data_IF_903358587313
#
_entry.id   IF_903358587313
#
_cell.length_a   1.000
_cell.length_b   1.000
_cell.length_c   1.000
_cell.angle_alpha   90.00
_cell.angle_beta   90.00
_cell.angle_gamma   90.00
#
_symmetry.space_group_name_H-M   'P 1'
#
loop_
_entity.id
_entity.type
_entity.pdbx_description
1 polymer ?
#
# COMPACT_ATOMS: atom_id res chain seq x y z
N UNK A 1 -8.33 22.67 -0.30
CA UNK A 1 -7.31 22.00 -0.18
C UNK A 1 -6.67 21.05 -1.41
N UNK A 2 -6.23 20.86 -1.88
CA UNK A 2 -5.30 19.51 -2.24
C UNK A 2 -4.50 18.63 -1.24
N UNK A 3 -5.32 17.38 -0.70
CA UNK A 3 -4.84 16.50 0.33
C UNK A 3 -3.56 15.94 0.10
N UNK A 4 -2.14 16.50 0.23
CA UNK A 4 -1.10 15.85 -0.07
C UNK A 4 -0.53 14.60 0.12
N UNK A 5 -1.54 14.04 1.21
CA UNK A 5 -1.17 12.47 2.05
C UNK A 5 -2.24 11.75 1.71
N UNK A 6 -3.41 11.79 1.14
CA UNK A 6 -4.56 11.07 0.23
C UNK A 6 -3.90 9.34 0.48
N UNK A 7 -3.08 9.90 -0.39
CA UNK A 7 -2.39 8.14 -0.99
C UNK A 7 -2.27 7.24 -0.02
N UNK A 8 -1.75 7.65 1.09
CA UNK A 8 -1.07 6.85 2.52
C UNK A 8 -2.54 5.68 3.29
N UNK A 9 -3.75 6.17 2.48
CA UNK A 9 -5.05 5.77 2.68
C UNK A 9 -5.02 4.24 2.21
N UNK A 10 -4.10 4.35 1.43
CA UNK A 10 -4.43 2.79 0.30
C UNK A 10 -2.65 2.40 0.46
N UNK A 11 -1.91 3.07 1.66
CA UNK A 11 -0.50 2.02 1.88
C UNK A 11 -0.29 1.06 1.98
N UNK A 12 -1.17 0.16 2.29
CA UNK A 12 -1.08 -1.40 1.99
C UNK A 12 -1.00 -2.19 0.76
N UNK A 13 -2.39 -1.57 -0.14
CA UNK A 13 -1.69 -1.73 -1.89
C UNK A 13 -0.52 -1.60 -2.14
N UNK A 14 0.06 -0.36 -1.83
CA UNK A 14 1.24 0.14 -2.37
C UNK A 14 2.76 -0.52 -2.27
N UNK A 15 2.47 -0.90 -0.67
CA UNK A 15 3.62 -1.70 0.02
C UNK A 15 3.67 -2.73 -0.75
N UNK A 16 2.35 -3.84 -0.98
CA UNK A 16 2.15 -4.92 -1.43
C UNK A 16 2.85 -4.59 -3.05
N UNK A 17 2.10 -3.90 -3.67
CA UNK A 17 2.70 -3.48 -4.92
C UNK A 17 4.40 -3.31 -5.09
N UNK A 18 5.11 -2.41 -4.15
CA UNK A 18 6.43 -2.35 -4.28
C UNK A 18 7.09 -3.97 -4.16
N UNK A 19 6.47 -4.55 -2.99
CA UNK A 19 7.52 -6.21 -2.29
C UNK A 19 7.13 -6.93 -4.24
N UNK A 20 5.99 -7.42 -4.46
CA UNK A 20 5.96 -7.66 -5.51
C UNK A 20 6.50 -7.00 -6.94
N UNK A 21 6.51 -6.22 -7.12
CA UNK A 21 7.35 -5.61 -8.13
C UNK A 21 8.81 -6.10 -7.87
N UNK A 22 9.49 -6.22 -6.92
CA UNK A 22 10.69 -6.60 -6.70
C UNK A 22 10.89 -7.90 -6.99
N UNK A 23 9.69 -8.85 -6.61
CA UNK A 23 10.37 -10.31 -6.97
C UNK A 23 9.90 -10.97 -8.49
N UNK A 24 9.39 -9.68 -9.46
CA UNK A 24 9.42 -10.03 -10.91
C UNK A 24 10.99 -9.31 -11.58
N UNK A 25 11.24 -10.48 -12.32
CA UNK A 25 12.56 -9.59 -13.39
C UNK A 25 11.73 -8.64 -13.97
N UNK A 26 13.08 -7.82 -13.90
CA UNK A 26 13.03 -6.40 -15.31
C UNK A 26 13.61 -6.96 -16.53
N UNK A 27 12.75 -7.10 -17.71
CA UNK A 27 13.37 -7.35 -19.25
C UNK A 27 14.73 -7.04 -19.40
N UNK A 28 15.58 -7.64 -19.75
CA UNK A 28 17.04 -7.01 -20.23
C UNK A 28 17.41 -5.52 -20.81
N UNK A 29 16.58 -5.56 -21.66
CA UNK A 29 16.52 -4.12 -22.67
C UNK A 29 16.40 -3.08 -21.79
N UNK A 30 14.91 -3.52 -20.96
CA UNK A 30 14.68 -2.22 -20.16
C UNK A 30 15.30 -1.46 -18.44
N UNK A 31 16.40 -2.85 -18.32
CA UNK A 31 17.20 -2.90 -17.20
C UNK A 31 18.38 -2.34 -18.00
N UNK A 32 19.01 -2.46 -19.35
CA UNK A 32 20.33 -1.73 -19.90
C UNK A 32 19.85 -0.54 -20.02
N UNK A 33 18.61 0.15 -20.27
CA UNK A 33 18.34 1.67 -20.52
C UNK A 33 18.59 2.20 -19.45
N UNK A 34 18.83 1.88 -18.10
CA UNK A 34 18.67 2.57 -17.04
C UNK A 34 20.43 2.53 -16.33
N UNK A 35 21.28 2.00 -17.38
CA UNK A 35 22.99 1.84 -17.23
C UNK A 35 23.26 2.70 -18.47
N UNK A 36 23.41 4.30 -17.91
CA UNK A 36 24.21 5.09 -18.95
C UNK A 36 24.80 6.47 -18.30
N UNK A 37 25.46 7.29 -18.96
CA UNK A 37 26.34 7.82 -18.34
C UNK A 37 25.99 9.28 -18.53
N UNK A 38 25.26 10.13 -17.36
CA UNK A 38 24.60 11.49 -17.91
C UNK A 38 25.55 11.95 -16.88
N UNK A 39 25.97 13.59 -16.59
CA UNK A 39 26.12 14.43 -15.81
C UNK A 39 25.66 14.54 -14.48
N UNK A 40 25.91 13.75 -13.20
CA UNK A 40 25.55 13.81 -12.06
C UNK A 40 24.82 12.37 -12.06
N UNK A 41 24.56 11.74 -13.10
CA UNK A 41 23.82 10.04 -12.96
C UNK A 41 24.78 9.06 -12.13
N UNK A 42 24.95 9.08 -11.13
CA UNK A 42 25.30 7.81 -10.42
C UNK A 42 24.92 6.49 -10.39
N UNK A 43 25.84 5.48 -9.78
CA UNK A 43 25.37 3.89 -9.73
C UNK A 43 23.70 4.05 -8.66
N UNK A 44 23.52 4.46 -8.01
CA UNK A 44 22.28 4.60 -7.35
C UNK A 44 21.11 4.76 -8.17
N UNK A 45 21.14 6.05 -8.94
CA UNK A 45 20.13 6.48 -10.49
C UNK A 45 19.61 5.21 -10.70
N UNK A 46 20.77 4.64 -11.70
CA UNK A 46 20.80 3.04 -12.30
C UNK A 46 19.39 2.26 -11.23
N UNK A 47 19.82 2.03 -10.14
CA UNK A 47 19.09 1.06 -9.05
C UNK A 47 17.74 1.75 -8.89
N UNK A 48 17.81 2.75 -8.56
CA UNK A 48 16.20 3.79 -8.65
C UNK A 48 15.29 3.91 -10.03
N UNK A 49 16.28 3.33 -11.06
CA UNK A 49 15.45 3.47 -12.54
C UNK A 49 15.15 1.77 -12.54
N UNK A 50 15.67 1.10 -12.48
CA UNK A 50 15.39 -0.41 -11.97
C UNK A 50 14.06 -0.87 -11.53
N UNK A 51 14.22 -0.33 -9.94
CA UNK A 51 13.17 -0.52 -9.35
C UNK A 51 12.15 0.24 -9.34
N UNK A 52 12.13 1.04 -10.00
CA UNK A 52 10.84 2.10 -10.43
C UNK A 52 9.97 1.54 -11.71
N UNK A 53 10.58 0.98 -12.52
CA UNK A 53 10.54 0.64 -13.87
C UNK A 53 9.70 -0.50 -13.81
N UNK A 54 10.41 -1.73 -12.78
CA UNK A 54 9.43 -2.87 -11.86
C UNK A 54 8.51 -2.46 -11.48
N UNK A 55 8.18 -1.27 -10.57
CA UNK A 55 6.90 -0.61 -10.08
C UNK A 55 5.97 -0.65 -11.23
N UNK A 56 6.28 -0.18 -12.12
CA UNK A 56 5.54 0.38 -13.17
C UNK A 56 5.06 -0.83 -14.07
N UNK A 57 6.07 -1.49 -14.54
CA UNK A 57 6.04 -2.42 -15.11
C UNK A 57 4.35 -3.57 -14.50
N UNK A 58 4.71 -3.83 -13.26
CA UNK A 58 4.05 -4.49 -12.19
C UNK A 58 2.38 -3.93 -12.09
N UNK A 59 2.69 -2.62 -11.75
CA UNK A 59 1.10 -1.72 -11.64
C UNK A 59 0.18 -1.70 -12.99
N UNK A 60 1.15 -2.02 -14.67
CA UNK A 60 0.70 -2.06 -15.41
C UNK A 60 0.18 -3.31 -15.75
N UNK A 61 0.71 -4.46 -15.58
CA UNK A 61 -0.25 -5.76 -14.99
C UNK A 61 -1.67 -5.60 -14.05
N UNK A 62 -1.00 -4.93 -13.36
CA UNK A 62 -2.55 -5.08 -12.15
C UNK A 62 -3.69 -4.74 -13.27
N UNK A 63 -3.25 -3.06 -14.04
CA UNK A 63 -3.96 -1.82 -14.21
C UNK A 63 -4.81 -3.13 -15.78
N UNK A 64 -4.31 -3.97 -16.47
CA UNK A 64 -4.74 -4.89 -17.59
C UNK A 64 -5.41 -5.56 -17.09
N UNK A 65 -5.22 -6.00 -16.12
CA UNK A 65 -6.09 -7.26 -15.46
C UNK A 65 -7.09 -6.19 -14.56
N UNK A 66 -7.43 -5.67 -14.93
CA UNK A 66 -8.24 -4.36 -13.63
C UNK A 66 -8.71 -4.81 -12.10
N UNK A 67 -7.18 -5.84 -11.55
CA UNK A 67 -7.07 -5.72 -10.30
C UNK A 67 -6.68 -4.52 -9.42
N UNK A 68 -5.89 -3.64 -10.29
CA UNK A 68 -5.41 -2.39 -9.53
C UNK A 68 -6.71 -1.16 -9.82
N UNK A 69 -6.89 -0.80 -8.42
CA UNK A 69 -8.06 -0.13 -7.93
C UNK A 69 -8.12 1.65 -8.78
N UNK A 70 -8.36 2.08 -9.10
CA UNK A 70 -8.23 2.97 -10.15
C UNK A 70 -8.05 4.30 -8.99
N UNK A 71 -8.97 4.19 -7.56
CA UNK A 71 -8.78 4.91 -6.92
C UNK A 71 -7.64 5.09 -6.05
N UNK A 72 -6.47 4.33 -6.47
CA UNK A 72 -5.54 4.59 -4.76
C UNK A 72 -4.77 5.05 -5.32
N UNK A 73 -4.80 6.18 -6.29
CA UNK A 73 -3.68 7.04 -6.05
C UNK A 73 -2.30 6.62 -6.19
N UNK A 74 -2.04 6.07 -6.86
CA UNK A 74 -0.86 5.15 -7.42
C UNK A 74 0.22 5.96 -8.00
N UNK A 75 0.10 7.30 -8.66
CA UNK A 75 0.69 8.04 -9.55
C UNK A 75 1.15 9.33 -8.49
N UNK A 76 0.49 9.92 -7.47
CA UNK A 76 1.10 9.82 -6.15
C UNK A 76 1.68 9.66 -5.41
N UNK A 77 1.48 8.03 -5.11
CA UNK A 77 2.48 7.24 -4.51
C UNK A 77 3.77 6.88 -5.41
N UNK A 78 4.29 6.83 -6.27
CA UNK A 78 4.96 6.78 -7.26
C UNK A 78 5.83 8.20 -7.52
N UNK A 79 4.95 9.27 -7.73
CA UNK A 79 5.22 9.98 -7.19
C UNK A 79 6.60 11.01 -6.21
N UNK A 80 5.51 10.27 -4.79
CA UNK A 80 6.57 10.14 -3.49
C UNK A 80 7.50 9.62 -3.45
N UNK A 81 7.57 8.13 -4.27
CA UNK A 81 8.38 7.30 -4.00
C UNK A 81 10.06 7.41 -4.91
N UNK A 82 9.85 8.30 -5.92
CA UNK A 82 10.89 8.80 -6.70
C UNK A 82 11.29 10.14 -5.70
N UNK A 83 11.07 10.87 -5.37
CA UNK A 83 11.19 11.67 -4.04
C UNK A 83 11.78 11.27 -2.97
N UNK A 84 11.40 10.39 -2.47
CA UNK A 84 11.95 9.83 -1.52
C UNK A 84 12.95 8.95 -1.68
N UNK A 85 13.28 8.57 -2.61
CA UNK A 85 14.59 7.08 -2.94
C UNK A 85 15.75 8.20 -3.55
N UNK A 86 15.50 8.92 -4.51
CA UNK A 86 16.76 10.12 -4.33
C UNK A 86 16.83 11.00 -3.31
N UNK A 87 16.27 11.40 -2.29
CA UNK A 87 16.78 12.34 -1.10
C UNK A 87 17.08 11.42 -0.24
N UNK A 88 17.18 10.18 -0.21
CA UNK A 88 18.33 9.81 0.39
C UNK A 88 19.59 9.89 0.03
N UNK A 89 20.23 10.37 -0.73
CA UNK A 89 21.54 10.24 -1.37
C UNK A 89 21.66 12.02 -1.23
N UNK A 90 22.59 12.53 0.23
CA UNK A 90 22.91 14.26 0.19
C UNK A 90 23.56 14.68 -0.93
N UNK A 91 24.06 13.87 -2.19
CA UNK A 91 25.61 14.01 -3.20
C UNK A 91 24.15 14.21 -4.25
N UNK A 92 23.03 14.18 -3.72
CA UNK A 92 21.64 13.99 -5.33
C UNK A 92 22.28 15.41 -6.27
N UNK A 93 22.13 15.34 -6.95
CA UNK A 93 21.97 16.43 -7.88
C UNK A 93 20.74 16.42 -8.92
N UNK A 94 19.70 15.36 -9.07
CA UNK A 94 19.44 15.53 -10.22
C UNK A 94 17.42 15.53 -9.19
N UNK A 95 17.36 16.29 -9.74
CA UNK A 95 15.59 16.89 -9.50
C UNK A 95 14.71 15.24 -9.70
N UNK A 96 13.76 15.13 -9.12
CA UNK A 96 12.73 13.86 -9.41
C UNK A 96 12.27 14.26 -10.37
N UNK A 97 11.92 16.00 -11.01
CA UNK A 97 11.46 15.90 -12.50
C UNK A 97 12.43 15.49 -13.49
N UNK A 98 13.39 16.12 -13.28
CA UNK A 98 14.86 15.58 -14.28
C UNK A 98 14.97 13.89 -14.28
N UNK A 99 14.70 13.57 -13.28
CA UNK A 99 15.46 11.63 -13.20
C UNK A 99 13.98 11.05 -13.85
N UNK A 100 12.96 11.44 -13.64
CA UNK A 100 11.71 11.05 -14.91
C UNK A 100 12.01 11.35 -16.10
N UNK A 101 12.36 12.85 -16.27
CA UNK A 101 12.06 13.17 -17.64
C UNK A 101 13.71 12.36 -18.70
N UNK A 102 14.84 12.02 -17.64
CA UNK A 102 16.03 11.06 -18.35
C UNK A 102 15.75 10.37 -18.60
N UNK A 103 15.10 9.55 -17.44
CA UNK A 103 14.29 7.81 -17.82
C UNK A 103 13.44 7.95 -18.92
N UNK A 104 12.74 8.60 -19.06
CA UNK A 104 11.84 8.43 -19.92
C UNK A 104 12.16 8.89 -21.34
N UNK A 105 12.98 9.98 -21.63
CA UNK A 105 14.00 9.86 -23.07
C UNK A 105 14.60 8.67 -23.71
N UNK A 106 15.24 7.83 -22.18
CA UNK A 106 15.64 7.11 -22.65
C UNK A 106 15.41 5.78 -23.37
N UNK A 107 13.86 5.85 -22.39
CA UNK A 107 12.81 4.46 -22.73
C UNK A 107 11.57 4.53 -23.17
N UNK A 108 11.80 5.47 -23.90
CA UNK A 108 10.54 5.69 -24.18
C UNK A 108 9.31 4.58 -24.81
N UNK A 109 9.67 3.96 -25.40
CA UNK A 109 9.45 2.54 -25.59
C UNK A 109 8.35 1.96 -24.77
N UNK A 110 9.50 2.02 -23.48
CA UNK A 110 9.13 1.28 -22.18
C UNK A 110 7.61 1.93 -21.68
N UNK A 111 7.31 3.82 -21.31
CA UNK A 111 6.50 3.95 -20.48
C UNK A 111 5.59 4.21 -21.88
N UNK A 112 5.36 4.08 -23.02
CA UNK A 112 4.58 4.25 -24.29
C UNK A 112 3.66 2.48 -24.05
N UNK A 113 4.71 1.41 -23.99
CA UNK A 113 3.61 0.35 -23.50
C UNK A 113 2.97 0.23 -21.77
N UNK A 114 3.83 0.74 -21.23
CA UNK A 114 3.23 1.00 -19.95
C UNK A 114 2.15 2.40 -19.99
N UNK A 115 2.89 3.23 -18.73
CA UNK A 115 2.48 4.35 -18.32
C UNK A 115 3.15 5.44 -17.90
N UNK A 116 2.84 6.61 -18.63
CA UNK A 116 3.61 7.50 -17.62
C UNK A 116 2.57 8.81 -16.33
N UNK A 117 3.60 8.93 -15.49
CA UNK A 117 3.14 9.92 -14.44
C UNK A 117 3.29 11.26 -14.18
N UNK A 118 2.74 11.80 -13.85
CA UNK A 118 3.44 13.23 -13.23
C UNK A 118 4.05 13.21 -11.82
N UNK A 119 5.52 13.83 -12.70
CA UNK A 119 6.59 13.68 -11.43
C UNK A 119 6.60 15.19 -11.33
N UNK A 120 6.97 15.52 -9.92
CA UNK A 120 7.38 16.58 -9.23
C UNK A 120 7.77 16.83 -8.26
N UNK A 121 8.70 17.92 -8.11
CA UNK A 121 9.41 17.79 -6.57
C UNK A 121 8.35 18.26 -5.76
N UNK A 122 8.15 16.92 -3.98
CA UNK A 122 7.39 17.56 -3.12
C UNK A 122 8.28 19.06 -2.37
N UNK A 123 7.70 20.03 -2.02
CA UNK A 123 7.99 21.03 -0.98
C UNK A 123 8.47 20.58 -0.04
N UNK A 124 9.60 20.62 0.74
CA UNK A 124 10.12 19.92 1.58
C UNK A 124 9.66 20.03 3.21
N UNK A 125 8.89 20.96 3.78
CA UNK A 125 8.19 20.91 4.63
C UNK A 125 6.97 19.21 4.26
N UNK A 126 6.38 19.25 2.92
CA UNK A 126 5.54 18.65 3.29
C UNK A 126 6.40 17.11 3.12
N UNK A 127 7.62 16.78 2.74
CA UNK A 127 7.86 15.89 2.48
C UNK A 127 8.71 15.16 3.36
N UNK A 128 8.95 16.01 4.45
CA UNK A 128 9.63 15.51 6.01
C UNK A 128 7.97 15.01 6.38
N UNK A 129 7.04 15.21 6.24
CA UNK A 129 5.94 15.09 7.04
C UNK A 129 5.58 13.71 6.57
N UNK A 130 5.76 13.46 4.97
CA UNK A 130 5.25 12.34 4.30
C UNK A 130 6.31 11.07 4.81
N UNK A 131 8.00 11.25 5.03
CA UNK A 131 8.97 10.78 5.18
C UNK A 131 8.41 10.16 6.59
N UNK A 132 8.07 10.47 7.49
CA UNK A 132 7.55 9.97 8.87
C UNK A 132 6.62 9.39 8.70
N UNK A 133 5.34 9.66 7.91
CA UNK A 133 4.34 8.65 7.77
C UNK A 133 5.01 7.66 6.95
N UNK A 134 5.35 7.46 6.13
CA UNK A 134 6.10 6.13 5.11
C UNK A 134 6.87 5.24 6.30
N UNK A 135 7.82 6.02 6.77
CA UNK A 135 8.43 5.36 7.88
C UNK A 135 7.58 4.18 8.46
N UNK A 136 7.05 5.03 9.27
CA UNK A 136 5.81 4.56 10.55
C UNK A 136 5.21 3.66 9.42
N UNK A 137 4.51 3.62 8.65
CA UNK A 137 3.92 2.92 7.53
C UNK A 137 5.07 1.41 6.89
N UNK A 138 6.10 1.49 6.82
CA UNK A 138 6.97 0.42 6.65
C UNK A 138 7.28 -0.19 7.95
N UNK A 139 7.36 0.00 8.97
CA UNK A 139 7.27 -0.74 10.49
C UNK A 139 5.85 -1.30 10.78
N UNK A 140 4.79 -0.87 10.62
CA UNK A 140 3.24 -1.53 10.12
C UNK A 140 3.20 -2.50 9.19
N UNK A 141 4.05 -2.50 8.24
CA UNK A 141 3.86 -3.40 7.22
C UNK A 141 4.67 -4.73 7.50
N UNK A 142 5.56 -4.50 8.20
CA UNK A 142 6.59 -5.75 9.33
C UNK A 142 5.32 -6.52 9.62
N UNK A 143 4.40 -5.50 10.89
CA UNK A 143 3.48 -6.72 11.59
C UNK A 143 2.02 -7.12 10.51
N UNK A 144 2.18 -6.21 9.36
CA UNK A 144 1.00 -6.71 8.67
C UNK A 144 1.55 -8.34 8.23
N UNK A 145 2.49 -8.38 7.19
CA UNK A 145 2.92 -9.62 7.10
C UNK A 145 3.80 -10.70 7.71
N UNK A 146 3.90 -10.02 9.12
CA UNK A 146 3.56 -11.30 9.68
C UNK A 146 2.45 -12.18 10.15
N UNK A 147 1.09 -11.57 9.84
CA UNK A 147 -0.08 -11.96 9.49
C UNK A 147 -0.41 -12.78 8.91
N UNK A 148 0.63 -13.08 7.63
CA UNK A 148 0.30 -14.15 6.73
C UNK A 148 1.00 -15.01 6.60
N UNK A 149 1.89 -15.45 7.79
CA UNK A 149 2.83 -16.71 8.11
C UNK A 149 2.32 -17.67 8.89
N UNK A 150 2.46 -18.96 8.61
CA UNK A 150 1.96 -19.62 9.49
C UNK A 150 1.99 -20.11 11.16
N UNK A 151 3.64 -19.82 10.68
CA UNK A 151 4.28 -19.88 12.24
C UNK A 151 4.22 -18.01 12.48
N UNK A 152 3.43 -17.60 13.74
CA UNK A 152 3.80 -16.10 14.32
C UNK A 152 4.73 -16.17 15.30
N UNK A 153 6.03 -15.51 15.06
CA UNK A 153 6.91 -14.76 15.89
C UNK A 153 6.21 -13.81 16.80
N UNK A 154 5.38 -13.93 17.89
CA UNK A 154 4.99 -13.34 19.38
C UNK A 154 5.84 -11.97 19.31
N UNK A 155 6.97 -12.86 19.59
CA UNK A 155 8.12 -11.70 20.04
C UNK A 155 8.38 -10.88 19.63
N UNK A 156 8.64 -10.94 17.91
CA UNK A 156 8.98 -10.13 17.26
C UNK A 156 7.70 -9.11 16.40
N UNK A 157 6.58 -9.55 16.70
CA UNK A 157 5.23 -9.15 16.64
C UNK A 157 5.25 -7.44 17.29
N UNK A 158 5.06 -8.07 18.77
CA UNK A 158 5.52 -7.08 20.06
C UNK A 158 6.64 -5.96 20.19
N UNK A 159 7.75 -6.68 18.96
CA UNK A 159 8.97 -5.44 19.08
C UNK A 159 8.68 -4.44 17.88
N UNK A 160 7.94 -4.80 16.80
CA UNK A 160 7.32 -3.91 15.50
C UNK A 160 6.18 -2.95 16.03
N UNK A 161 5.27 -3.39 16.63
CA UNK A 161 4.20 -3.22 17.47
C UNK A 161 5.32 -1.72 18.47
N UNK A 162 5.89 -1.60 19.00
CA UNK A 162 5.99 -1.11 20.36
C UNK A 162 7.27 0.17 19.26
N UNK A 163 7.77 -0.23 18.06
CA UNK A 163 8.60 0.68 17.55
C UNK A 163 7.27 1.84 16.62
N UNK A 164 5.86 0.70 16.18
CA UNK A 164 5.56 1.70 15.75
C UNK A 164 4.53 2.57 16.69
N UNK A 165 4.31 2.58 18.13
CA UNK A 165 3.81 3.15 18.84
C UNK A 165 4.66 4.58 19.55
N UNK A 166 6.33 4.25 19.91
CA UNK A 166 7.09 4.88 19.85
C UNK A 166 7.21 5.88 18.73
N UNK A 167 7.04 5.43 17.71
CA UNK A 167 7.30 6.93 16.75
C UNK A 167 6.00 7.32 16.12
N UNK A 168 4.69 6.62 16.42
CA UNK A 168 3.46 7.57 16.55
C UNK A 168 3.66 8.11 17.92
N UNK A 169 4.44 8.34 18.64
CA UNK A 169 4.02 9.20 19.88
C UNK A 169 4.66 10.19 19.64
N UNK A 170 5.99 10.31 19.08
CA UNK A 170 7.06 11.39 18.52
C UNK A 170 6.61 12.07 17.09
N UNK A 171 5.75 11.50 16.40
CA UNK A 171 5.15 11.99 15.02
C UNK A 171 4.37 12.29 15.68
N UNK A 172 3.10 12.29 16.32
CA UNK A 172 1.82 13.06 17.04
C UNK A 172 2.16 14.46 18.07
N UNK A 173 3.15 14.78 18.38
CA UNK A 173 3.33 15.90 18.88
C UNK A 173 3.78 17.12 17.82
N UNK A 174 3.79 16.62 16.13
CA UNK A 174 3.62 17.87 15.64
C UNK A 174 2.17 18.44 14.84
N UNK A 175 1.21 17.48 15.83
CA UNK A 175 -0.34 18.11 15.43
C UNK A 175 -0.48 18.99 16.45
N UNK A 176 -0.93 20.12 15.76
CA UNK A 176 -2.31 20.71 16.77
C UNK A 176 -3.10 20.47 17.51
N UNK A 177 -3.49 21.05 18.90
CA UNK A 177 -4.85 20.59 19.77
C UNK A 177 -5.94 20.58 18.95
N UNK A 178 -5.92 20.76 17.46
CA UNK A 178 -6.91 20.82 17.25
C UNK A 178 -6.80 20.80 15.66
N UNK A 179 -7.05 19.00 15.39
CA UNK A 179 -7.18 18.52 14.09
C UNK A 179 -7.80 18.31 12.90
N UNK A 180 -6.80 19.61 12.28
CA UNK A 180 -7.44 20.19 11.05
C UNK A 180 -6.44 20.13 9.86
N UNK A 181 -5.20 19.65 10.06
CA UNK A 181 -4.09 19.60 8.96
C UNK A 181 -4.56 17.97 8.64
N UNK A 182 -3.90 18.39 7.33
CA UNK A 182 -4.14 17.34 6.15
C UNK A 182 -3.23 15.98 6.82
N UNK A 183 -2.13 16.45 7.38
CA UNK A 183 -0.82 15.58 7.69
C UNK A 183 -1.70 14.76 8.80
N UNK A 184 -2.06 15.37 9.89
CA UNK A 184 -2.43 14.86 11.25
C UNK A 184 -3.83 14.10 11.01
N UNK A 185 -4.66 14.02 10.04
CA UNK A 185 -5.82 13.91 9.38
C UNK A 185 -5.15 12.20 8.64
N UNK A 186 -3.93 11.99 8.38
CA UNK A 186 -3.57 10.93 7.49
C UNK A 186 -2.66 10.19 8.79
N UNK A 187 -2.22 11.06 9.57
CA UNK A 187 -1.34 10.29 11.44
C UNK A 187 -2.71 9.90 11.67
N UNK A 188 -3.99 9.88 12.41
CA UNK A 188 -5.15 9.71 12.58
C UNK A 188 -5.26 8.43 12.33
N UNK A 189 -5.35 8.60 10.28
CA UNK A 189 -5.99 6.96 9.51
C UNK A 189 -5.28 6.15 9.62
N UNK A 190 -3.52 6.30 10.15
CA UNK A 190 -2.99 5.57 10.81
C UNK A 190 -3.19 4.72 11.76
N UNK A 191 -3.82 5.81 12.83
CA UNK A 191 -4.21 4.93 14.21
C UNK A 191 -4.95 3.98 14.29
N UNK A 192 -6.71 4.63 13.15
CA UNK A 192 -6.97 3.18 12.79
C UNK A 192 -6.82 2.11 12.22
N UNK A 193 -6.17 2.00 11.35
CA UNK A 193 -5.36 1.11 10.84
C UNK A 193 -4.93 -0.26 11.86
N UNK A 194 -3.65 0.38 12.76
CA UNK A 194 -3.28 -0.02 13.55
C UNK A 194 -4.42 -0.94 14.68
N UNK A 195 -4.89 0.06 15.46
CA UNK A 195 -6.22 -0.23 15.78
C UNK A 195 -7.02 -1.73 15.38
N UNK A 196 -6.67 -1.61 13.81
CA UNK A 196 -8.01 -2.87 13.67
C UNK A 196 -7.37 -3.91 13.83
N UNK A 197 -5.68 -4.00 13.37
CA UNK A 197 -4.86 -5.50 13.61
C UNK A 197 -5.05 -5.89 14.92
N UNK A 198 -5.10 -5.08 15.62
CA UNK A 198 -5.81 -5.36 17.45
C UNK A 198 -7.20 -5.92 17.80
N UNK A 199 -7.65 -6.24 16.08
CA UNK A 199 -8.93 -6.94 16.54
C UNK A 199 -8.75 -8.81 16.02
N UNK A 200 -7.38 -9.04 15.64
CA UNK A 200 -7.35 -9.95 14.56
C UNK A 200 -6.71 -10.88 15.97
N UNK A 201 -6.99 -11.85 16.00
CA UNK A 201 -6.73 -13.54 16.76
C UNK A 201 -5.20 -14.10 16.12
N UNK A 202 -4.63 -14.43 17.20
CA UNK A 202 -3.87 -14.16 18.19
C UNK A 202 -3.69 -13.00 19.23
N UNK A 203 -3.98 -11.91 17.81
CA UNK A 203 -3.75 -10.48 18.17
C UNK A 203 -4.26 -9.62 19.06
N UNK A 204 -5.43 -10.10 19.28
CA UNK A 204 -6.73 -9.56 20.57
C UNK A 204 -5.61 -8.48 21.50
N UNK A 205 -6.37 -7.39 21.93
CA UNK A 205 -6.22 -6.86 22.80
C UNK A 205 -5.57 -6.95 24.19
N UNK A 206 -5.23 -8.35 24.48
CA UNK A 206 -4.21 -8.72 25.50
C UNK A 206 -2.78 -9.06 25.08
N UNK A 207 -2.59 -8.76 23.45
CA UNK A 207 -0.96 -8.82 23.17
C UNK A 207 -0.64 -8.07 23.12
N UNK A 208 -1.89 -6.47 22.31
CA UNK A 208 -0.81 -5.05 21.61
C UNK A 208 -0.80 -4.20 22.68
N UNK A 209 -0.26 -3.46 22.92
CA UNK A 209 0.15 -2.21 23.70
C UNK A 209 -1.25 -0.92 22.60
N UNK A 210 -1.89 -0.59 23.55
CA UNK A 210 -2.84 0.96 22.74
C UNK A 210 -2.32 1.74 22.43
N UNK A 211 -2.12 2.51 21.34
CA UNK A 211 -1.51 4.17 21.41
C UNK A 211 -2.18 4.74 23.08
N UNK A 212 -1.49 5.33 23.41
CA UNK A 212 -1.95 6.24 24.89
C UNK A 212 -2.09 7.62 24.03
N UNK A 213 -3.61 7.99 24.07
CA UNK A 213 -4.05 9.15 24.11
C UNK A 213 -3.06 10.25 24.59
N UNK A 214 -3.44 11.21 23.36
CA UNK A 214 -2.16 12.75 23.51
C UNK A 214 -2.58 13.12 24.92
N UNK A 215 -3.42 13.01 25.86
CA UNK A 215 -3.63 13.67 26.81
C UNK A 215 -3.07 12.52 27.72
N UNK A 216 -3.14 11.11 27.72
CA UNK A 216 -2.25 10.45 28.36
C UNK A 216 -1.16 10.55 28.25
N UNK A 217 -0.12 11.09 27.40
CA UNK A 217 1.25 11.59 27.55
C UNK A 217 1.58 12.70 28.00
N UNK A 218 0.71 13.35 28.03
CA UNK A 218 1.01 14.87 28.40
C UNK A 218 0.87 14.57 30.26
N UNK A 219 -0.07 13.57 30.51
CA UNK A 219 -0.57 13.04 32.08
C UNK A 219 1.18 12.47 32.53
N UNK A 220 1.24 11.26 31.74
CA UNK A 220 2.74 10.51 32.16
C UNK A 220 4.26 10.95 31.93
N UNK A 221 4.22 12.51 31.41
CA UNK A 221 5.37 13.17 31.32
C UNK A 221 5.44 14.28 32.84
N UNK A 222 4.36 14.40 32.88
CA UNK A 222 3.94 14.87 34.68
C UNK A 222 4.12 13.68 35.76
N UNK A 223 3.81 12.84 35.66
CA UNK A 223 4.10 11.63 36.58
C UNK A 223 5.17 10.97 36.67
N UNK A 224 6.48 11.01 35.62
CA UNK A 224 7.91 10.93 35.49
C UNK A 224 8.01 11.66 36.16
N UNK A 225 7.91 13.06 36.64
CA UNK A 225 8.27 14.27 37.78
C UNK A 225 8.40 13.82 38.88
N UNK A 226 7.18 13.35 39.16
CA UNK A 226 6.66 13.94 40.61
C UNK A 226 6.98 12.05 41.16
N UNK A 227 7.25 11.02 40.57
CA UNK A 227 7.01 9.56 40.86
C UNK A 227 9.01 8.67 41.35
N UNK A 228 9.89 10.16 41.34
CA UNK A 228 11.17 9.59 41.85
C UNK A 228 10.73 9.92 43.55
N UNK A 229 9.83 9.57 44.04
CA UNK A 229 9.69 9.73 45.72
C UNK A 229 8.49 8.36 45.69
N UNK A 230 9.07 7.22 46.07
CA UNK A 230 7.96 6.05 47.30
C UNK A 230 7.41 5.12 46.83
N UNK A 231 7.42 4.14 47.03
CA UNK A 231 7.21 2.75 46.93
C UNK A 231 5.84 2.15 47.77
N UNK A 232 5.25 1.41 47.02
CA UNK A 232 4.67 -0.01 47.54
C UNK A 232 3.28 0.34 48.54
N UNK A 233 2.27 -0.39 47.87
CA UNK A 233 1.55 -2.00 48.58
C UNK A 233 0.37 -2.21 47.78
N UNK A 234 0.17 -3.14 47.54
CA UNK A 234 -1.45 -4.27 47.54
C UNK A 234 -2.69 -3.92 48.29
N UNK A 235 -3.36 -4.29 47.75
CA UNK A 235 -4.21 -5.58 47.30
C UNK A 235 -5.65 -5.82 47.11
N UNK A 236 -6.05 -6.62 46.45
CA UNK A 236 -7.69 -7.50 46.28
C UNK A 236 -8.74 -6.96 46.52
N UNK A 237 -9.80 -7.34 45.30
CA UNK A 237 -10.71 -8.40 45.31
C UNK A 237 -11.68 -8.52 46.24
N UNK A 238 -13.28 -8.48 45.56
CA UNK A 238 -14.64 -8.73 46.19
C UNK A 238 -15.63 -9.00 45.04
N UNK A 239 -16.04 -10.12 45.09
CA UNK A 239 -17.37 -10.57 44.49
C UNK A 239 -18.52 -10.70 45.17
N UNK A 240 -19.58 -10.94 43.67
CA UNK A 240 -20.58 -11.58 44.22
C UNK A 240 -22.33 -10.79 43.91
N UNK A 241 -22.78 -11.40 42.83
CA UNK A 241 -24.14 -12.14 42.89
C UNK A 241 -25.29 -11.55 43.11
N UNK A 242 -26.85 -11.62 42.65
CA UNK A 242 -27.34 -12.67 42.03
C UNK A 242 -28.67 -11.41 41.52
N UNK A 243 -29.02 -12.12 40.13
CA UNK A 243 -29.80 -12.41 39.63
C UNK A 243 -31.73 -12.31 39.64
N UNK A 244 -32.31 -12.14 38.63
CA UNK A 244 -33.77 -12.79 38.16
C UNK A 244 -34.09 -12.13 36.67
N UNK A 245 -34.72 -13.36 36.18
CA UNK A 245 -35.46 -13.09 34.85
C UNK A 245 -37.18 -13.53 35.12
N UNK A 246 -37.71 -12.71 34.13
CA UNK A 246 -38.95 -13.25 33.60
C UNK A 246 -39.54 -13.43 32.40
N UNK A 247 -39.70 -14.69 31.68
CA UNK A 247 -40.86 -15.25 31.43
C UNK A 247 -41.01 -14.54 29.56
N UNK A 248 -40.87 -15.72 28.78
CA UNK A 248 -41.64 -15.47 27.51
C UNK A 248 -43.33 -14.87 27.49
N UNK A 249 -43.91 -14.40 26.16
CA UNK A 249 -45.20 -14.47 26.33
C UNK A 249 -45.23 -14.26 24.70
N UNK A 250 -45.58 -14.95 24.14
CA UNK A 250 -45.71 -14.32 21.99
C UNK A 250 -47.15 -14.47 21.73
N UNK A 251 -47.34 -13.51 21.29
CA UNK A 251 -48.64 -12.50 20.59
C UNK A 251 -48.36 -12.68 19.22
N UNK A 252 -49.02 -13.50 18.20
CA UNK A 252 -48.67 -13.59 16.82
C UNK A 252 -49.73 -12.63 16.10
N UNK A 253 -49.17 -11.31 15.85
CA UNK A 253 -49.73 -10.35 14.61
C UNK A 253 -48.98 -10.77 13.40
N UNK A 254 -49.91 -10.83 12.42
CA UNK A 254 -49.50 -11.27 11.03
C UNK A 254 -48.26 -10.04 10.61
N UNK A 255 -47.90 -8.91 11.18
CA UNK A 255 -46.71 -7.98 10.99
C UNK A 255 -45.75 -8.25 11.47
N UNK A 256 -45.78 -9.50 12.32
CA UNK A 256 -44.47 -9.59 13.10
C UNK A 256 -43.67 -10.97 12.20
N UNK A 257 -44.63 -11.36 12.21
CA UNK A 257 -43.95 -12.35 10.93
C UNK A 257 -43.04 -11.80 9.79
N UNK A 258 -43.45 -10.84 9.34
CA UNK A 258 -42.58 -9.88 7.91
C UNK A 258 -41.65 -9.35 8.75
N UNK A 259 -41.63 -8.72 9.48
CA UNK A 259 -40.27 -8.29 9.94
C UNK A 259 -39.56 -9.37 10.40
N UNK A 260 -39.72 -10.42 11.26
CA UNK A 260 -38.77 -11.37 11.42
C UNK A 260 -38.47 -12.03 10.06
N UNK A 261 -39.16 -11.88 9.15
CA UNK A 261 -38.81 -12.99 8.01
C UNK A 261 -37.18 -11.83 7.19
N UNK A 262 -37.85 -10.57 7.26
CA UNK A 262 -36.96 -9.25 6.86
C UNK A 262 -35.81 -9.67 7.76
N UNK A 263 -36.11 -9.38 8.86
CA UNK A 263 -34.63 -9.45 9.77
C UNK A 263 -33.72 -11.05 10.00
N UNK A 264 -34.43 -12.23 9.90
CA UNK A 264 -33.96 -13.45 9.16
C UNK A 264 -32.99 -13.15 8.53
N UNK A 265 -33.48 -12.75 6.97
CA UNK A 265 -32.91 -12.57 5.66
C UNK A 265 -31.53 -11.18 6.00
N UNK A 266 -32.00 -10.42 6.55
CA UNK A 266 -30.73 -9.70 7.08
C UNK A 266 -30.07 -10.11 7.67
N UNK A 267 -29.82 -11.05 8.60
CA UNK A 267 -29.21 -11.59 9.35
C UNK A 267 -28.95 -12.88 8.96
N UNK A 268 -28.70 -13.48 8.41
CA UNK A 268 -28.35 -14.72 6.85
C UNK A 268 -27.58 -13.83 6.29
N UNK A 269 -27.92 -12.66 5.87
CA UNK A 269 -26.76 -11.87 5.01
C UNK A 269 -25.67 -11.58 5.36
N UNK A 270 -26.13 -11.07 6.39
CA UNK A 270 -24.51 -10.43 7.20
C UNK A 270 -23.63 -11.63 7.95
N UNK A 271 -23.91 -12.74 8.19
CA UNK A 271 -23.55 -13.72 8.44
C UNK A 271 -23.01 -14.59 7.45
N UNK A 272 -23.57 -14.86 6.24
CA UNK A 272 -22.88 -15.11 5.02
C UNK A 272 -21.83 -13.65 4.57
N UNK A 273 -21.91 -12.55 4.86
CA UNK A 273 -21.41 -11.41 4.59
C UNK A 273 -19.84 -12.16 5.34
N UNK A 274 -19.99 -12.24 6.82
CA UNK A 274 -19.23 -12.19 7.81
C UNK A 274 -18.52 -13.82 7.61
N UNK A 275 -19.12 -14.98 7.13
CA UNK A 275 -18.28 -16.02 6.75
C UNK A 275 -17.81 -16.09 4.99
N UNK A 276 -18.05 -14.99 4.32
CA UNK A 276 -16.98 -14.68 3.63
C UNK A 276 -16.10 -13.57 3.63
N UNK A 277 -15.76 -13.43 5.05
CA UNK A 277 -14.64 -12.57 5.75
C UNK A 277 -14.22 -13.68 6.56
N UNK A 278 -14.66 -14.64 6.67
CA UNK A 278 -13.77 -15.41 7.74
C UNK A 278 -13.95 -17.10 6.89
N UNK A 279 -14.70 -17.30 6.30
CA UNK A 279 -14.28 -18.46 4.95
C UNK A 279 -12.91 -18.79 4.86
N UNK A 280 -12.35 -19.85 4.74
CA UNK A 280 -11.08 -19.86 4.27
C UNK A 280 -10.75 -18.85 2.81
N UNK A 281 -11.48 -18.74 2.30
CA UNK A 281 -11.34 -18.24 0.72
C UNK A 281 -10.68 -16.85 0.70
N UNK A 282 -10.41 -15.78 1.78
CA UNK A 282 -9.73 -14.81 1.88
C UNK A 282 -8.68 -14.51 1.83
N UNK A 283 -7.69 -15.68 2.84
CA UNK A 283 -6.37 -16.41 2.84
C UNK A 283 -6.28 -17.23 1.57
N UNK A 284 -7.29 -17.87 1.04
CA UNK A 284 -6.53 -18.86 -0.10
C UNK A 284 -7.06 -18.18 -1.22
N UNK A 285 -7.36 -17.09 -1.31
CA UNK A 285 -7.45 -16.07 -2.84
C UNK A 285 -6.39 -15.31 -2.78
N UNK A 286 -5.83 -14.79 -1.98
CA UNK A 286 -4.20 -14.64 -1.92
C UNK A 286 -2.77 -15.68 -1.86
N UNK A 287 -3.30 -16.70 -0.97
CA UNK A 287 -2.64 -17.88 -1.06
C UNK A 287 -2.54 -18.08 -3.35
N UNK A 288 -3.81 -18.08 -3.19
CA UNK A 288 -3.61 -18.32 -4.88
C UNK A 288 -3.19 -17.91 -5.73
N UNK A 289 -2.91 -16.27 -5.61
CA UNK A 289 -2.17 -15.67 -6.20
C UNK A 289 -0.86 -15.90 -5.96
N UNK A 290 -0.46 -16.24 -5.07
CA UNK A 290 0.81 -16.51 -4.95
C UNK A 290 1.04 -18.39 -5.85
N UNK A 291 -0.07 -19.05 -5.90
CA UNK A 291 0.33 -20.46 -6.60
C UNK A 291 0.13 -19.66 -8.11
N UNK A 292 -0.33 -18.99 -8.39
CA UNK A 292 -0.53 -18.44 -10.24
C UNK A 292 0.81 -17.63 -10.32
N UNK A 293 1.89 -18.57 -9.56
CA UNK A 293 3.39 -17.80 -10.42
C UNK A 293 3.98 -18.49 -11.58
N UNK A 294 3.38 -19.90 -11.89
CA UNK A 294 3.42 -20.68 -12.97
C UNK A 294 2.31 -20.35 -13.67
N UNK A 295 1.16 -19.91 -13.66
CA UNK A 295 -0.06 -18.89 -14.80
C UNK A 295 0.64 -18.37 -15.86
N UNK A 296 1.20 -17.32 -14.54
CA UNK A 296 1.76 -16.05 -15.33
C UNK A 296 2.95 -15.66 -16.42
N UNK A 297 3.96 -16.50 -15.95
CA UNK A 297 5.07 -17.44 -16.49
C UNK A 297 4.85 -17.85 -18.31
N UNK A 298 3.79 -18.44 -18.24
CA UNK A 298 3.09 -18.89 -19.43
C UNK A 298 2.52 -18.09 -20.08
N UNK A 299 1.72 -16.91 -19.49
CA UNK A 299 1.67 -15.70 -20.12
C UNK A 299 2.44 -14.55 -20.56
N UNK A 300 3.90 -14.48 -20.08
CA UNK A 300 4.85 -13.90 -20.57
C UNK A 300 5.68 -14.62 -21.56
N UNK A 301 5.38 -15.35 -21.65
CA UNK A 301 5.52 -16.61 -22.66
C UNK A 301 5.35 -16.41 -23.98
N UNK A 302 3.76 -16.37 -23.62
CA UNK A 302 3.07 -16.37 -24.87
C UNK A 302 2.99 -14.64 -25.31
N UNK A 303 2.95 -13.23 -24.37
CA UNK A 303 3.21 -12.62 -25.23
C UNK A 303 4.31 -12.02 -25.45
N UNK A 304 5.56 -12.52 -24.95
CA UNK A 304 6.96 -12.34 -25.60
C UNK A 304 6.88 -13.38 -27.05
N UNK A 305 6.41 -14.36 -27.38
CA UNK A 305 6.57 -15.19 -28.71
C UNK A 305 5.17 -14.15 -29.88
N UNK A 306 4.64 -13.05 -28.92
CA UNK A 306 3.54 -12.55 -29.67
C UNK A 306 4.16 -11.41 -30.26
N UNK A 307 5.14 -10.30 -29.52
CA UNK A 307 6.40 -9.19 -29.81
C UNK A 307 7.15 -10.11 -30.83
N UNK A 308 7.45 -11.04 -30.73
CA UNK A 308 8.68 -11.34 -31.52
C UNK A 308 8.22 -11.89 -32.74
N UNK A 309 6.33 -12.10 -33.44
CA UNK A 309 5.78 -12.48 -34.85
C UNK A 309 5.93 -11.36 -35.29
N UNK A 310 5.35 -9.86 -34.51
CA UNK A 310 5.16 -8.67 -34.95
C UNK A 310 6.38 -8.05 -35.74
N UNK A 311 7.79 -8.02 -34.84
CA UNK A 311 9.06 -7.69 -35.18
C UNK A 311 9.47 -8.37 -36.27
N UNK A 312 9.25 -9.64 -36.87
CA UNK A 312 9.77 -10.13 -37.72
C UNK A 312 8.60 -10.01 -39.01
N UNK A 313 7.46 -9.78 -38.52
CA UNK A 313 6.54 -9.22 -39.84
C UNK A 313 6.95 -7.66 -40.09
N UNK A 314 7.11 -6.71 -39.20
CA UNK A 314 7.86 -5.49 -40.21
C UNK A 314 9.17 -5.57 -40.19
N UNK A 315 10.17 -6.96 -40.01
CA UNK A 315 11.36 -7.02 -41.17
C UNK A 315 11.10 -7.73 -42.37
N UNK A 316 10.01 -8.59 -42.34
CA UNK A 316 9.15 -9.06 -43.67
C UNK A 316 8.92 -7.66 -44.22
N UNK A 317 8.23 -6.79 -43.95
CA UNK A 317 7.35 -5.82 -44.88
C UNK A 317 8.65 -4.60 -44.89
N UNK A 318 9.62 -4.26 -44.17
CA UNK A 318 10.96 -3.73 -44.86
C UNK A 318 11.63 -4.16 -45.98
N UNK A 319 11.47 -5.67 -46.67
CA UNK A 319 11.97 -6.40 -47.76
C UNK A 319 11.02 -6.10 -49.16
N UNK A 320 9.72 -5.74 -48.76
CA UNK A 320 8.67 -5.58 -50.16
C UNK A 320 8.40 -4.12 -50.12
N UNK A 321 9.26 -3.67 -51.27
CA UNK A 321 9.09 -2.43 -52.30
C UNK A 321 7.89 -2.48 -52.39
N UNK A 322 7.17 -2.05 -52.15
CA UNK A 322 5.44 -1.25 -53.25
C UNK A 322 6.24 -0.31 -53.78
N UNK A 323 5.99 -0.73 -55.32
CA UNK A 323 6.23 0.46 -56.12
C UNK A 323 5.11 1.11 -56.33
N UNK A 324 4.36 2.27 -55.92
CA UNK A 324 3.14 3.26 -55.55
C UNK A 324 3.63 3.93 -57.39
N UNK A 325 2.62 3.76 -58.85
CA UNK A 325 2.92 4.36 -59.57
C UNK A 325 1.68 5.22 -59.16
N UNK A 326 1.92 7.02 -59.02
CA UNK A 326 1.29 8.01 -59.73
C UNK A 326 0.84 8.23 -60.87
N UNK A 327 -0.52 7.88 -61.51
CA UNK A 327 -0.47 8.92 -62.74
C UNK A 327 -1.29 9.93 -62.85
N UNK A 328 -0.54 11.08 -63.19
CA UNK A 328 -0.91 12.22 -63.41
C UNK A 328 -1.51 12.41 -64.78
N UNK A 329 -3.14 12.81 -64.80
CA UNK A 329 -3.80 13.14 -65.95
C UNK A 329 -3.25 14.23 -66.14
N UNK A 330 -2.91 14.79 -67.18
CA UNK A 330 -2.63 15.82 -67.94
C UNK A 330 -4.45 16.20 -68.94
N UNK A 331 -4.83 17.22 -68.44
CA UNK A 331 -5.92 17.82 -69.49
C UNK A 331 -5.42 18.64 -70.28
N UNK A 332 -5.58 18.42 -71.92
CA UNK A 332 -5.30 19.20 -72.91
C UNK A 332 -6.63 19.48 -73.33
#
# INVERSE_FOLDING_TARGET
MKNDYEFFKYSESHFNNEKFAYEYPLEESYSNNCKFVHPGWEHYHTDICRNFKKIVSFLNIRKNASSLDVNNKYEEYLNFWINFNLRKYENNKIEPSDFYRITNERDPSFFWLHFSIKVSNIEPAIFENMKLLYNLYQEYHKIIDMTYKDHIDIGKFIEYANICLSMYHDIIKRCPSNDTESFCTALSDFEKSYNRIRTITPFDNHNLPAFASYEDTTKVEKLVSDYSQQTVIQSQVTSEHTGSSPKHGVDHSSKYTIFVILASILGIFLILLSMYMFTTFGSWLLRRIQYKKNTFSNLEEEANQLLNIDEDMLKYSDKVHYSISYNTVTNA
#
